data_IF_972618093727
#
_entry.id   IF_972618093727
#
_cell.length_a   1.000
_cell.length_b   1.000
_cell.length_c   1.000
_cell.angle_alpha   90.00
_cell.angle_beta   90.00
_cell.angle_gamma   90.00
#
_symmetry.space_group_name_H-M   'P 1'
#
loop_
_entity.id
_entity.type
_entity.pdbx_description
1 polymer ?
#
# COMPACT_ATOMS: atom_id res chain seq x y z
N UNK A 1 -30.19 -72.96 48.23
CA UNK A 1 -29.35 -72.79 47.13
C UNK A 1 -30.24 -71.20 46.53
N UNK A 2 -29.66 -70.25 46.69
CA UNK A 2 -29.98 -68.87 46.03
C UNK A 2 -28.94 -68.65 44.92
N UNK A 3 -29.56 -68.81 43.87
CA UNK A 3 -28.88 -68.04 42.90
C UNK A 3 -29.05 -66.86 42.31
N UNK A 4 -28.38 -65.83 42.86
CA UNK A 4 -28.40 -64.54 42.38
C UNK A 4 -27.63 -64.39 40.83
N UNK A 5 -28.87 -63.64 40.04
CA UNK A 5 -29.01 -63.28 38.93
C UNK A 5 -27.90 -62.23 38.73
N UNK A 6 -27.11 -61.75 38.36
CA UNK A 6 -26.50 -60.58 38.01
C UNK A 6 -26.80 -60.27 36.59
N UNK A 7 -27.90 -59.34 36.61
CA UNK A 7 -28.16 -58.29 35.11
C UNK A 7 -27.26 -57.41 34.86
N UNK A 8 -25.89 -57.72 34.17
CA UNK A 8 -25.67 -57.01 33.34
C UNK A 8 -26.17 -55.45 32.12
N UNK A 9 -26.35 -54.79 32.95
CA UNK A 9 -27.08 -53.70 32.40
C UNK A 9 -25.93 -52.99 31.08
N UNK A 10 -25.74 -53.27 30.07
CA UNK A 10 -25.08 -52.78 29.21
C UNK A 10 -25.82 -51.43 28.76
N UNK A 11 -25.37 -50.38 29.61
CA UNK A 11 -25.59 -49.47 28.90
C UNK A 11 -24.61 -48.91 28.02
N UNK A 12 -25.78 -48.87 26.41
CA UNK A 12 -25.48 -48.73 25.36
C UNK A 12 -25.10 -47.01 25.02
N UNK A 13 -23.38 -46.51 25.01
CA UNK A 13 -23.38 -45.69 25.14
C UNK A 13 -23.98 -45.12 23.38
N UNK A 14 -24.86 -44.05 23.77
CA UNK A 14 -25.28 -44.04 22.10
C UNK A 14 -24.20 -42.81 22.06
N UNK A 15 -23.09 -42.98 21.20
CA UNK A 15 -22.50 -42.62 20.26
C UNK A 15 -23.61 -41.93 19.28
N UNK A 16 -23.77 -40.76 19.94
CA UNK A 16 -24.54 -39.63 19.02
C UNK A 16 -22.92 -39.47 17.58
N UNK A 17 -23.04 -40.17 16.81
CA UNK A 17 -22.40 -40.15 15.73
C UNK A 17 -22.74 -39.06 15.21
N UNK A 18 -21.94 -37.56 15.14
CA UNK A 18 -21.82 -36.50 15.02
C UNK A 18 -20.92 -36.84 13.81
N UNK A 19 -21.53 -37.37 12.51
CA UNK A 19 -21.20 -37.64 11.26
C UNK A 19 -21.11 -35.96 10.77
N UNK A 20 -20.03 -35.39 11.29
CA UNK A 20 -19.98 -34.05 10.03
C UNK A 20 -19.63 -35.22 8.77
N UNK A 21 -21.04 -33.99 7.99
CA UNK A 21 -21.31 -34.49 6.77
C UNK A 21 -20.00 -33.83 6.17
N UNK A 22 -19.04 -34.79 5.05
CA UNK A 22 -17.85 -34.35 4.50
C UNK A 22 -18.25 -32.78 3.66
N UNK A 23 -17.63 -31.87 3.70
CA UNK A 23 -18.46 -30.51 2.75
C UNK A 23 -19.59 -29.62 3.50
N UNK A 24 -20.32 -30.17 4.70
CA UNK A 24 -21.28 -29.07 5.12
C UNK A 24 -20.85 -27.93 6.13
N UNK A 25 -19.32 -28.05 5.92
CA UNK A 25 -18.63 -26.34 6.86
C UNK A 25 -18.30 -25.54 6.02
N UNK A 26 -18.39 -24.60 6.50
CA UNK A 26 -18.60 -23.50 5.31
C UNK A 26 -16.81 -22.72 6.30
N UNK A 27 -15.77 -22.51 5.84
CA UNK A 27 -14.85 -21.77 5.81
C UNK A 27 -14.81 -20.74 6.48
N UNK A 28 -13.46 -20.20 7.22
CA UNK A 28 -13.70 -19.23 8.14
C UNK A 28 -12.53 -18.61 7.57
N UNK A 29 -12.30 -17.36 7.30
CA UNK A 29 -11.07 -16.16 6.37
C UNK A 29 -10.60 -15.26 7.79
N UNK A 30 -9.33 -15.63 7.40
CA UNK A 30 -8.54 -14.03 8.42
C UNK A 30 -7.92 -13.52 7.18
N UNK A 31 -7.75 -11.95 7.82
CA UNK A 31 -7.79 -10.95 7.32
C UNK A 31 -6.44 -9.98 7.90
N UNK A 32 -4.78 -9.72 7.21
CA UNK A 32 -3.66 -9.15 8.26
C UNK A 32 -3.19 -7.97 7.10
N UNK A 33 -2.51 -7.20 7.87
CA UNK A 33 -1.65 -6.23 7.27
C UNK A 33 -0.45 -6.83 7.55
N UNK A 34 -0.31 -7.97 7.80
CA UNK A 34 1.17 -8.66 7.80
C UNK A 34 1.36 -10.13 7.16
N UNK A 35 2.04 -10.79 7.25
CA UNK A 35 1.78 -12.39 6.42
C UNK A 35 1.39 -13.28 7.47
N UNK A 36 1.37 -14.35 7.42
CA UNK A 36 0.65 -15.46 8.40
C UNK A 36 1.98 -15.93 9.04
N UNK A 37 1.99 -16.28 10.47
CA UNK A 37 3.20 -16.90 10.86
C UNK A 37 4.07 -15.71 11.08
N UNK A 38 3.97 -14.20 10.96
CA UNK A 38 5.09 -13.57 10.95
C UNK A 38 5.57 -13.05 12.63
N UNK A 39 6.91 -12.94 13.03
CA UNK A 39 7.57 -13.02 14.23
C UNK A 39 7.59 -11.77 14.32
N UNK A 40 7.13 -10.93 15.82
CA UNK A 40 6.97 -9.52 15.81
C UNK A 40 8.59 -9.78 17.05
N UNK A 41 9.31 -8.76 16.44
CA UNK A 41 10.50 -8.17 17.70
C UNK A 41 10.29 -7.01 18.53
N UNK A 42 10.20 -7.31 19.39
CA UNK A 42 10.13 -6.00 20.66
C UNK A 42 11.44 -5.62 21.26
N UNK A 43 11.54 -4.30 21.74
CA UNK A 43 12.76 -4.41 22.51
C UNK A 43 12.35 -3.99 23.56
N UNK A 44 12.39 -4.02 24.59
CA UNK A 44 11.99 -4.17 26.53
C UNK A 44 12.64 -3.18 27.00
N UNK A 45 12.47 -2.56 28.12
CA UNK A 45 13.47 -1.13 28.41
C UNK A 45 14.60 -1.38 28.67
N UNK A 46 14.94 -2.83 29.00
CA UNK A 46 16.22 -3.56 29.33
C UNK A 46 17.02 -3.37 28.40
N UNK A 47 16.70 -3.36 26.86
CA UNK A 47 17.06 -3.61 25.82
C UNK A 47 17.52 -4.69 25.09
N UNK A 48 16.69 -5.83 26.24
CA UNK A 48 16.30 -7.00 25.62
C UNK A 48 15.57 -6.95 24.29
N UNK A 49 15.73 -8.33 23.39
CA UNK A 49 14.82 -8.69 21.91
C UNK A 49 13.76 -9.45 22.63
N UNK A 50 12.13 -9.00 23.00
CA UNK A 50 11.33 -10.08 22.72
C UNK A 50 10.88 -11.12 21.49
N UNK A 51 10.92 -11.82 21.36
CA UNK A 51 9.98 -12.57 20.22
C UNK A 51 8.76 -13.41 20.56
N UNK A 52 7.83 -12.56 19.58
CA UNK A 52 5.96 -13.04 19.91
C UNK A 52 5.85 -13.42 18.89
N UNK A 53 5.70 -14.66 18.32
CA UNK A 53 4.79 -15.59 17.69
C UNK A 53 3.11 -15.51 17.58
N UNK A 54 2.73 -14.50 17.04
CA UNK A 54 1.03 -14.52 16.92
C UNK A 54 0.59 -15.26 15.85
N UNK A 55 0.15 -16.57 16.80
CA UNK A 55 -0.35 -17.88 16.14
C UNK A 55 -1.83 -17.78 15.95
N UNK A 56 -2.74 -16.57 16.84
CA UNK A 56 -3.94 -16.56 16.68
C UNK A 56 -4.20 -14.54 16.59
N UNK A 57 -5.01 -14.78 15.33
CA UNK A 57 -4.77 -13.06 15.00
C UNK A 57 -6.32 -12.44 15.61
N UNK A 58 -6.74 -13.34 16.03
CA UNK A 58 -7.40 -12.55 17.06
C UNK A 58 -7.59 -12.43 18.51
N UNK A 59 -6.11 -12.46 18.86
CA UNK A 59 -5.44 -11.91 20.15
C UNK A 59 -4.87 -10.44 20.01
N UNK A 60 -6.08 -9.57 20.35
CA UNK A 60 -5.54 -8.43 19.90
C UNK A 60 -4.93 -7.51 20.63
N UNK A 61 -4.02 -8.23 21.90
CA UNK A 61 -3.23 -7.02 22.08
C UNK A 61 -1.88 -6.79 21.91
N UNK A 62 -1.17 -7.56 20.61
CA UNK A 62 -0.30 -7.53 19.79
C UNK A 62 -0.57 -6.59 18.79
N UNK A 63 -1.72 -6.65 17.93
CA UNK A 63 -2.51 -6.62 17.07
C UNK A 63 -3.18 -4.97 17.70
N UNK A 64 -3.83 -4.70 18.09
CA UNK A 64 -3.70 -3.09 18.82
C UNK A 64 -2.49 -2.49 18.69
N UNK A 65 -1.69 -2.68 19.58
CA UNK A 65 -0.28 -1.78 19.22
C UNK A 65 0.28 -1.84 17.85
N UNK A 66 0.24 -2.82 17.29
CA UNK A 66 1.16 -2.83 15.52
C UNK A 66 -0.11 -2.09 14.49
N UNK A 67 -1.55 -2.60 14.73
CA UNK A 67 -2.33 -1.89 14.49
C UNK A 67 -2.22 -0.06 14.54
N UNK A 68 -2.00 0.54 15.65
CA UNK A 68 -1.68 1.49 16.06
C UNK A 68 -0.68 2.49 15.30
N UNK A 69 0.25 1.36 15.26
CA UNK A 69 1.91 1.82 14.72
C UNK A 69 1.71 1.94 13.43
N UNK A 70 1.08 1.19 12.65
CA UNK A 70 0.51 1.19 10.82
C UNK A 70 -0.54 2.01 10.63
N UNK A 71 -1.21 2.10 11.14
CA UNK A 71 -2.01 3.27 10.95
C UNK A 71 -1.81 4.81 10.57
N UNK A 72 -0.17 4.91 10.95
CA UNK A 72 -0.07 6.17 11.29
C UNK A 72 0.84 6.56 9.77
N UNK A 73 0.88 5.52 8.99
CA UNK A 73 2.03 5.41 7.75
C UNK A 73 1.05 4.67 6.51
N UNK A 74 0.00 5.16 5.93
CA UNK A 74 -1.03 4.24 5.22
C UNK A 74 -0.78 5.12 3.86
N UNK A 75 0.33 4.40 3.27
CA UNK A 75 -0.01 4.60 1.84
C UNK A 75 -0.69 4.27 0.73
N UNK A 76 -1.13 4.69 -0.29
CA UNK A 76 -1.96 4.55 -1.67
C UNK A 76 -1.01 2.53 -1.71
N UNK A 77 -0.03 2.17 -1.78
CA UNK A 77 0.50 0.93 -1.86
C UNK A 77 -0.02 0.63 -1.01
N UNK A 78 -1.01 -0.74 -0.81
CA UNK A 78 -1.29 -1.48 -0.02
C UNK A 78 -1.06 -3.19 0.07
N UNK A 79 -0.17 -3.57 0.79
CA UNK A 79 0.05 -4.75 0.69
C UNK A 79 -0.56 -5.82 1.89
N UNK A 80 -1.68 -6.54 1.70
CA UNK A 80 -2.81 -7.73 2.58
C UNK A 80 -2.45 -8.98 2.16
N UNK A 81 -2.52 -9.46 3.41
CA UNK A 81 -2.12 -10.97 3.47
C UNK A 81 -3.92 -11.67 4.01
N UNK A 82 -4.04 -12.31 3.71
CA UNK A 82 -5.43 -13.14 4.38
C UNK A 82 -5.06 -14.58 4.00
N UNK A 83 -5.99 -15.70 4.91
CA UNK A 83 -6.08 -17.18 4.61
C UNK A 83 -7.26 -17.88 5.14
N UNK A 84 -7.23 -18.63 5.08
CA UNK A 84 -8.63 -19.58 5.11
C UNK A 84 -8.33 -20.77 5.76
N UNK A 85 -9.58 -21.02 6.66
CA UNK A 85 -9.58 -22.67 7.55
C UNK A 85 -10.37 -23.10 7.42
N UNK A 86 -11.09 -24.32 7.07
CA UNK A 86 -12.11 -25.15 6.62
C UNK A 86 -11.77 -26.76 7.67
N UNK A 87 -12.87 -26.87 8.27
CA UNK A 87 -12.94 -28.02 9.09
C UNK A 87 -13.13 -29.37 8.64
N UNK A 88 -13.29 -29.33 7.59
CA UNK A 88 -13.57 -30.96 6.69
C UNK A 88 -13.59 -30.95 5.50
N UNK A 89 -13.08 -29.57 4.85
CA UNK A 89 -12.02 -29.34 3.59
C UNK A 89 -11.07 -28.94 3.44
N UNK A 90 -10.98 -28.29 1.95
CA UNK A 90 -9.48 -27.55 1.69
C UNK A 90 -9.92 -26.08 1.10
N UNK A 91 -9.36 -24.96 1.43
CA UNK A 91 -9.51 -23.24 0.85
C UNK A 91 -9.03 -24.43 -0.52
N UNK A 92 -10.13 -23.30 -1.82
CA UNK A 92 -9.72 -23.71 -2.84
C UNK A 92 -9.09 -22.11 -3.80
N UNK A 93 -9.62 -21.01 -2.83
CA UNK A 93 -9.38 -19.89 -2.92
C UNK A 93 -10.23 -18.70 -2.44
N UNK A 94 -9.94 -17.29 -2.84
CA UNK A 94 -11.07 -16.39 -2.09
C UNK A 94 -11.34 -15.20 -3.26
N UNK A 95 -12.71 -14.73 -2.45
CA UNK A 95 -13.12 -13.46 -3.19
C UNK A 95 -12.88 -12.17 -2.53
N UNK A 96 -12.11 -11.26 -3.17
CA UNK A 96 -12.48 -9.88 -2.11
C UNK A 96 -12.70 -8.68 -2.99
N UNK A 97 -12.09 -7.89 -2.46
CA UNK A 97 -13.22 -6.43 -2.98
C UNK A 97 -12.99 -5.51 -2.55
N UNK A 98 -12.50 -3.87 -2.87
CA UNK A 98 -12.60 -2.80 -1.95
C UNK A 98 -13.51 -2.14 -1.53
N UNK A 99 -14.26 -1.57 -1.11
CA UNK A 99 -15.31 -0.72 -0.69
C UNK A 99 -15.48 0.34 -2.55
N UNK A 100 -14.54 0.76 -3.21
CA UNK A 100 -14.79 1.06 -4.72
C UNK A 100 -15.39 0.55 -5.94
N UNK A 101 -15.11 -1.04 -5.37
CA UNK A 101 -15.47 -1.82 -6.77
C UNK A 101 -16.96 -2.78 -6.62
N UNK A 102 -17.44 -2.61 -7.70
CA UNK A 102 -19.08 -2.98 -8.01
C UNK A 102 -19.26 -4.76 -7.62
N UNK A 103 -17.87 -5.39 -7.39
CA UNK A 103 -18.09 -6.95 -7.01
C UNK A 103 -17.22 -7.40 -6.87
N UNK A 104 -16.96 -8.69 -6.54
CA UNK A 104 -16.13 -9.71 -6.06
C UNK A 104 -15.18 -10.01 -7.02
N UNK A 105 -13.90 -9.66 -6.73
CA UNK A 105 -13.02 -10.46 -7.72
C UNK A 105 -12.27 -12.10 -7.11
N UNK A 106 -11.78 -12.97 -7.56
CA UNK A 106 -11.47 -13.95 -7.56
C UNK A 106 -9.62 -14.09 -7.69
N UNK A 107 -9.30 -15.37 -6.64
CA UNK A 107 -7.57 -15.27 -6.45
C UNK A 107 -7.64 -16.75 -5.64
N UNK A 108 -6.42 -17.30 -5.75
CA UNK A 108 -5.71 -18.33 -5.45
C UNK A 108 -4.22 -17.80 -4.47
N UNK A 109 -4.23 -16.89 -4.81
CA UNK A 109 -3.15 -16.06 -3.95
C UNK A 109 -3.67 -15.78 -2.34
N UNK A 110 -3.10 -15.62 -1.05
CA UNK A 110 -3.03 -15.33 -0.04
C UNK A 110 -2.65 -14.07 0.66
N UNK A 111 -1.90 -13.40 -0.81
CA UNK A 111 -1.66 -12.03 -0.45
C UNK A 111 -1.78 -11.40 -2.20
N UNK A 112 -1.72 -9.81 -2.06
CA UNK A 112 -1.98 -9.39 -2.35
C UNK A 112 -1.55 -7.75 -2.54
N UNK A 113 -0.89 -6.61 -3.52
CA UNK A 113 -0.43 -5.71 -3.58
C UNK A 113 -1.67 -4.86 -4.46
N UNK A 114 -1.98 -4.28 -3.81
CA UNK A 114 -3.24 -3.04 -4.14
C UNK A 114 -2.74 -1.26 -4.24
N UNK A 115 -3.25 -0.87 -5.32
CA UNK A 115 -2.88 0.50 -4.98
C UNK A 115 -4.17 1.57 -5.52
N UNK A 116 -4.52 1.92 -3.97
CA UNK A 116 -5.75 2.27 -3.96
C UNK A 116 -6.03 3.40 -4.20
N UNK A 117 -7.20 3.92 -5.10
CA UNK A 117 -7.15 5.48 -6.18
C UNK A 117 -7.27 6.87 -5.40
N UNK A 118 -6.69 6.97 -4.23
CA UNK A 118 -6.51 8.25 -3.54
C UNK A 118 -7.00 9.29 -4.32
N UNK A 119 -7.87 10.15 -3.87
CA UNK A 119 -8.20 11.47 -4.29
C UNK A 119 -8.31 12.66 -3.72
N UNK A 120 -7.80 12.65 -2.36
CA UNK A 120 -8.17 13.87 -1.38
C UNK A 120 -6.80 13.63 -0.34
N UNK A 121 -6.49 14.57 0.20
CA UNK A 121 -5.32 14.58 1.47
C UNK A 121 -5.65 13.17 2.89
N UNK A 122 -6.73 12.81 2.68
CA UNK A 122 -7.08 11.77 3.61
C UNK A 122 -8.08 10.63 2.78
N UNK A 123 -8.27 9.24 2.70
CA UNK A 123 -9.35 9.02 1.76
C UNK A 123 -9.61 7.17 3.40
N UNK A 124 -10.82 6.96 3.19
CA UNK A 124 -10.77 5.65 3.99
C UNK A 124 -11.66 4.31 2.93
N UNK A 125 -10.82 3.36 2.93
CA UNK A 125 -11.33 2.05 2.06
C UNK A 125 -11.28 1.36 3.40
N UNK A 126 -12.13 0.17 2.53
CA UNK A 126 -12.05 -0.61 3.15
C UNK A 126 -11.59 -2.09 2.15
N UNK A 127 -11.22 -3.23 3.03
CA UNK A 127 -10.72 -4.36 1.74
C UNK A 127 -11.86 -5.32 2.75
N UNK A 128 -12.59 -6.15 1.91
CA UNK A 128 -13.07 -7.81 2.17
C UNK A 128 -12.90 -8.84 1.28
N UNK A 129 -12.51 -10.00 2.21
CA UNK A 129 -12.36 -10.84 1.64
C UNK A 129 -13.00 -11.95 2.24
N UNK A 130 -12.80 -13.23 1.59
CA UNK A 130 -14.00 -14.65 1.96
C UNK A 130 -13.32 -15.69 1.28
N UNK A 131 -12.82 -16.92 2.15
CA UNK A 131 -12.62 -18.22 1.22
C UNK A 131 -13.85 -18.84 0.66
N UNK A 132 -13.35 -19.47 -0.39
CA UNK A 132 -13.95 -20.61 -1.04
C UNK A 132 -13.43 -21.73 -0.49
N UNK A 133 -13.92 -23.14 -0.46
CA UNK A 133 -13.99 -24.27 -0.30
C UNK A 133 -13.58 -25.42 -1.32
N UNK A 134 -13.29 -26.43 -1.06
CA UNK A 134 -13.39 -27.01 -1.92
C UNK A 134 -14.83 -27.89 -2.61
N UNK A 135 -15.72 -27.79 -2.11
CA UNK A 135 -17.20 -27.87 -2.03
C UNK A 135 -17.76 -26.92 -2.74
N UNK A 136 -17.26 -25.75 -2.85
CA UNK A 136 -17.74 -24.90 -2.85
C UNK A 136 -18.56 -23.49 -2.40
N UNK A 137 -18.14 -24.22 -0.59
CA UNK A 137 -18.91 -22.78 -0.08
C UNK A 137 -18.32 -21.76 0.55
N UNK A 138 -18.91 -21.16 0.49
CA UNK A 138 -18.01 -19.62 0.83
C UNK A 138 -18.12 -19.06 2.10
N UNK A 139 -17.17 -18.49 2.68
CA UNK A 139 -17.69 -17.91 4.57
C UNK A 139 -18.76 -17.13 4.08
N UNK A 140 -19.59 -17.06 5.22
CA UNK A 140 -20.89 -16.26 5.23
C UNK A 140 -20.08 -14.70 5.73
N UNK A 141 -19.47 -14.84 6.35
CA UNK A 141 -18.66 -13.75 7.24
C UNK A 141 -17.47 -13.11 6.45
N UNK A 142 -17.48 -12.86 5.67
CA UNK A 142 -16.53 -11.94 5.38
C UNK A 142 -14.87 -11.33 5.76
N UNK A 143 -13.99 -11.71 6.57
CA UNK A 143 -13.17 -10.53 6.72
C UNK A 143 -12.95 -8.97 6.60
N UNK A 144 -12.95 -8.09 7.10
CA UNK A 144 -12.82 -6.42 6.85
C UNK A 144 -11.82 -6.16 7.20
N UNK A 145 -10.99 -5.63 6.49
CA UNK A 145 -9.72 -4.15 7.46
C UNK A 145 -10.24 -3.09 6.73
N UNK A 146 -10.31 -1.97 7.46
CA UNK A 146 -10.73 -0.51 7.22
C UNK A 146 -9.58 0.64 7.10
N UNK A 147 -8.52 0.74 6.27
CA UNK A 147 -7.30 1.69 6.51
C UNK A 147 -7.92 2.89 5.82
N UNK A 148 -7.91 4.08 6.74
CA UNK A 148 -7.36 5.24 6.54
C UNK A 148 -5.96 5.21 5.75
N UNK A 149 -6.10 5.80 4.55
CA UNK A 149 -5.27 6.40 3.71
C UNK A 149 -4.80 8.08 3.28
N UNK A 150 -3.69 8.25 4.04
CA UNK A 150 -2.85 9.71 3.72
C UNK A 150 -1.98 9.46 2.69
N UNK A 151 -2.75 11.06 1.73
CA UNK A 151 -1.75 10.93 0.39
C UNK A 151 -0.47 11.26 0.80
N UNK A 152 0.89 10.85 0.46
CA UNK A 152 1.90 11.94 0.67
C UNK A 152 2.48 12.80 -1.12
N UNK A 153 2.97 13.68 -0.59
CA UNK A 153 2.98 14.69 -1.68
C UNK A 153 4.15 14.07 -2.67
N UNK A 154 3.98 14.45 -4.04
CA UNK A 154 4.82 13.85 -5.29
C UNK A 154 6.28 14.84 -4.86
N UNK A 155 7.42 14.25 -5.38
CA UNK A 155 9.06 14.65 -5.64
C UNK A 155 9.23 14.66 -6.74
N UNK A 156 10.11 15.85 -6.86
CA UNK A 156 11.01 16.31 -7.83
C UNK A 156 12.03 16.60 -7.96
N UNK A 157 12.90 15.92 -8.86
CA UNK A 157 14.31 16.13 -8.69
C UNK A 157 15.29 16.61 -9.80
N UNK A 158 16.20 17.38 -10.35
CA UNK A 158 16.44 17.16 -11.52
C UNK A 158 17.96 16.52 -12.10
N UNK A 159 17.70 15.81 -13.17
CA UNK A 159 18.67 14.41 -13.60
C UNK A 159 19.83 15.31 -13.98
N UNK A 160 21.21 15.38 -12.93
CA UNK A 160 22.46 16.35 -13.13
C UNK A 160 22.83 15.86 -14.33
N UNK A 161 23.11 14.35 -14.34
CA UNK A 161 24.11 13.66 -15.59
C UNK A 161 23.79 14.31 -17.04
N UNK A 162 22.16 14.24 -17.30
CA UNK A 162 21.11 14.69 -18.71
C UNK A 162 21.25 16.42 -18.95
N UNK A 163 21.34 17.03 -17.50
CA UNK A 163 21.31 18.76 -17.59
C UNK A 163 22.95 19.13 -17.37
N UNK A 164 24.49 18.79 -18.06
CA UNK A 164 25.01 19.33 -18.29
C UNK A 164 25.38 20.65 -18.34
N UNK A 165 26.10 21.61 -17.56
CA UNK A 165 27.11 22.52 -17.65
C UNK A 165 28.38 22.59 -18.48
N UNK A 166 28.02 24.02 -19.22
CA UNK A 166 29.12 24.30 -20.08
C UNK A 166 30.25 24.79 -19.24
N UNK A 167 30.04 25.13 -18.09
CA UNK A 167 31.62 25.77 -17.40
C UNK A 167 30.79 26.21 -16.31
N UNK A 168 31.38 25.84 -15.24
CA UNK A 168 31.18 26.96 -13.60
C UNK A 168 32.65 27.73 -13.40
N UNK A 169 31.95 28.84 -13.45
CA UNK A 169 32.81 29.96 -13.52
C UNK A 169 32.45 30.68 -11.90
N UNK A 170 32.95 29.72 -11.08
CA UNK A 170 33.28 29.68 -9.63
C UNK A 170 31.92 30.33 -9.11
N UNK A 171 30.83 30.15 -9.56
CA UNK A 171 29.26 31.04 -8.60
C UNK A 171 28.46 30.08 -8.53
N UNK A 172 27.28 30.75 -8.16
CA UNK A 172 25.75 29.73 -8.57
C UNK A 172 25.22 30.16 -10.05
N UNK A 173 26.30 30.61 -11.08
CA UNK A 173 25.64 31.06 -12.60
C UNK A 173 26.48 30.06 -13.52
N UNK A 174 25.69 29.39 -14.18
CA UNK A 174 26.24 27.76 -15.48
C UNK A 174 25.48 29.25 -16.69
N UNK A 175 26.96 28.40 -17.89
CA UNK A 175 26.51 28.97 -19.32
C UNK A 175 25.65 28.42 -20.00
N UNK A 176 24.54 28.32 -20.65
CA UNK A 176 23.85 27.37 -21.56
C UNK A 176 23.58 28.20 -23.16
N UNK A 177 23.67 26.68 -23.74
CA UNK A 177 23.31 27.48 -25.37
C UNK A 177 22.06 28.12 -24.78
N UNK A 178 20.91 29.35 -26.12
CA UNK A 178 19.64 29.61 -26.68
C UNK A 178 18.87 28.47 -26.61
N UNK A 179 19.44 27.57 -26.93
CA UNK A 179 18.22 26.42 -26.56
C UNK A 179 18.50 25.23 -25.29
N UNK A 180 17.68 24.82 -24.81
CA UNK A 180 18.27 23.83 -23.21
C UNK A 180 17.48 23.28 -23.06
N UNK A 181 17.74 21.98 -23.06
CA UNK A 181 16.50 20.63 -22.67
C UNK A 181 16.87 20.31 -21.21
N UNK A 182 15.95 20.57 -20.17
CA UNK A 182 15.50 20.35 -18.82
C UNK A 182 15.53 18.70 -18.66
N UNK A 183 15.92 18.12 -17.79
CA UNK A 183 15.78 16.41 -17.54
C UNK A 183 15.29 16.74 -15.71
N UNK A 184 14.41 16.10 -15.52
CA UNK A 184 14.17 15.68 -13.99
C UNK A 184 13.75 13.95 -13.91
N UNK A 185 13.52 13.65 -12.97
CA UNK A 185 13.09 12.40 -12.50
C UNK A 185 11.58 13.05 -11.03
N UNK A 186 10.48 12.59 -11.51
CA UNK A 186 9.25 12.32 -10.92
C UNK A 186 9.01 10.77 -9.98
N UNK A 187 8.71 11.50 -8.48
CA UNK A 187 8.24 9.96 -7.60
C UNK A 187 7.18 10.61 -7.07
N UNK A 188 6.25 9.49 -6.45
CA UNK A 188 5.66 9.23 -5.69
C UNK A 188 5.05 7.98 -4.91
N UNK A 189 5.54 8.03 -3.26
CA UNK A 189 5.33 6.98 -2.96
C UNK A 189 3.77 6.83 -3.04
N UNK A 190 2.61 7.35 -2.99
CA UNK A 190 1.57 6.36 -3.83
C UNK A 190 1.38 6.24 -5.46
N UNK A 191 2.50 5.50 -5.77
CA UNK A 191 2.79 5.23 -7.09
C UNK A 191 3.00 6.74 -8.00
N UNK A 192 3.86 6.64 -8.99
CA UNK A 192 4.09 7.06 -10.38
C UNK A 192 2.78 8.19 -11.06
N UNK A 193 1.90 6.96 -11.18
CA UNK A 193 0.27 7.26 -11.90
C UNK A 193 -0.07 8.12 -11.32
N UNK A 194 0.10 8.40 -9.85
CA UNK A 194 -1.03 9.42 -8.85
C UNK A 194 -0.61 10.75 -9.27
N UNK A 195 1.10 11.38 -9.97
CA UNK A 195 0.78 12.30 -10.92
C UNK A 195 0.47 12.74 -11.91
N UNK A 196 -0.02 14.25 -11.99
CA UNK A 196 -1.53 14.17 -12.81
C UNK A 196 -0.63 15.17 -14.08
N UNK A 197 0.14 16.47 -13.36
CA UNK A 197 0.50 17.35 -13.99
C UNK A 197 2.13 17.54 -13.38
N UNK A 198 2.69 18.33 -14.41
CA UNK A 198 4.02 19.22 -13.89
C UNK A 198 3.90 20.22 -14.65
N UNK A 199 4.50 21.39 -13.73
CA UNK A 199 4.10 22.34 -14.09
C UNK A 199 6.30 23.33 -13.92
N UNK A 200 6.15 24.10 -15.15
CA UNK A 200 7.48 24.55 -14.97
C UNK A 200 7.09 26.28 -15.32
N UNK A 201 8.44 26.85 -14.98
CA UNK A 201 8.08 28.39 -15.15
C UNK A 201 9.76 28.85 -15.19
N UNK A 202 9.99 29.82 -16.16
CA UNK A 202 11.51 30.76 -16.15
C UNK A 202 11.19 32.29 -15.44
N UNK A 203 12.30 32.59 -14.55
CA UNK A 203 12.54 33.65 -14.45
C UNK A 203 11.55 33.84 -12.72
N UNK A 204 10.38 33.31 -12.43
CA UNK A 204 9.31 34.24 -11.74
C UNK A 204 8.59 32.46 -11.48
N UNK A 205 7.93 32.90 -10.14
CA UNK A 205 6.91 31.83 -9.31
C UNK A 205 5.67 31.96 -9.26
N UNK A 206 5.32 33.39 -9.95
CA UNK A 206 4.26 34.19 -9.61
C UNK A 206 3.05 32.96 -10.10
N UNK A 207 1.83 33.10 -9.97
CA UNK A 207 0.73 31.91 -10.52
C UNK A 207 0.26 31.92 -11.61
N UNK A 208 0.43 33.22 -11.84
CA UNK A 208 0.03 33.26 -13.73
C UNK A 208 1.72 33.01 -14.28
N UNK A 209 2.45 32.27 -13.94
CA UNK A 209 3.60 32.38 -14.68
C UNK A 209 3.77 30.53 -14.75
N UNK A 210 3.50 29.71 -14.32
CA UNK A 210 3.46 28.28 -14.98
C UNK A 210 2.66 28.23 -15.82
N UNK A 211 3.47 27.08 -16.45
CA UNK A 211 2.99 26.42 -17.77
C UNK A 211 2.92 25.21 -17.79
N UNK A 212 1.80 24.43 -17.53
CA UNK A 212 0.74 23.15 -17.59
C UNK A 212 1.77 21.65 -18.45
N UNK A 213 1.74 21.05 -17.98
CA UNK A 213 2.36 19.87 -18.90
C UNK A 213 2.07 18.77 -18.19
N UNK A 214 1.40 17.64 -18.66
CA UNK A 214 1.19 15.98 -18.25
C UNK A 214 1.83 15.38 -17.53
N UNK A 215 1.56 14.49 -16.70
CA UNK A 215 2.28 14.21 -15.07
C UNK A 215 3.58 13.43 -15.80
N UNK A 216 3.45 12.56 -16.46
CA UNK A 216 4.30 11.86 -17.65
C UNK A 216 5.67 12.56 -18.15
N UNK A 217 5.65 13.87 -18.19
CA UNK A 217 6.57 14.29 -19.05
C UNK A 217 7.59 14.52 -18.06
N UNK A 218 8.80 14.33 -18.71
CA UNK A 218 10.26 14.15 -17.95
C UNK A 218 11.29 15.41 -18.27
N UNK A 219 10.94 16.07 -19.52
CA UNK A 219 11.63 16.67 -19.86
C UNK A 219 11.35 17.75 -21.10
N UNK A 220 11.80 18.83 -21.08
CA UNK A 220 11.41 19.84 -21.87
C UNK A 220 12.46 20.62 -22.36
N UNK A 221 12.48 20.99 -24.25
CA UNK A 221 13.54 22.09 -24.71
C UNK A 221 13.07 23.29 -24.97
N UNK A 222 13.62 24.35 -24.32
CA UNK A 222 13.07 25.52 -24.29
C UNK A 222 13.77 26.02 -25.44
N UNK A 223 13.57 26.80 -26.14
CA UNK A 223 14.40 27.25 -27.96
C UNK A 223 14.29 28.72 -27.65
N UNK A 224 15.24 29.05 -28.34
CA UNK A 224 15.29 30.93 -28.31
C UNK A 224 15.08 31.54 -26.99
N UNK A 225 16.03 30.79 -25.90
CA UNK A 225 15.82 31.65 -24.60
C UNK A 225 16.81 32.65 -25.11
N UNK A 226 16.13 34.00 -23.97
CA UNK A 226 17.00 35.45 -24.21
C UNK A 226 18.09 35.33 -23.50
N UNK A 227 19.18 36.13 -24.06
CA UNK A 227 20.13 36.23 -23.54
C UNK A 227 20.01 37.81 -21.97
N UNK A 228 20.74 36.67 -21.21
CA UNK A 228 20.76 37.54 -19.55
C UNK A 228 21.15 36.05 -18.77
N UNK A 229 20.96 36.47 -17.29
CA UNK A 229 20.46 35.14 -16.63
C UNK A 229 19.29 34.79 -16.74
N UNK A 230 18.93 33.71 -15.97
CA UNK A 230 17.58 33.28 -16.19
C UNK A 230 17.85 31.77 -15.14
N UNK A 231 16.60 32.18 -14.50
CA UNK A 231 16.29 30.60 -13.74
C UNK A 231 14.91 29.39 -13.99
N UNK A 232 15.04 28.34 -14.15
CA UNK A 232 14.39 27.86 -14.80
C UNK A 232 13.25 26.91 -13.36
N UNK A 233 12.03 26.83 -13.63
CA UNK A 233 11.39 26.56 -12.08
C UNK A 233 11.14 25.06 -12.42
N UNK A 234 10.58 24.19 -11.84
CA UNK A 234 9.84 22.67 -12.08
C UNK A 234 9.28 22.37 -10.48
N UNK A 235 7.58 22.01 -10.73
CA UNK A 235 6.93 21.33 -9.63
C UNK A 235 6.08 20.04 -10.61
N UNK A 236 5.27 19.23 -9.56
CA UNK A 236 4.67 18.35 -9.68
C UNK A 236 3.47 18.34 -9.09
N UNK A 237 2.53 17.89 -9.65
CA UNK A 237 1.43 17.97 -8.58
C UNK A 237 0.45 16.29 -8.98
N UNK A 238 -0.27 16.03 -7.84
CA UNK A 238 -0.94 14.15 -8.06
C UNK A 238 -2.17 14.91 -7.90
N UNK A 239 -3.00 13.96 -8.44
CA UNK A 239 -4.62 13.76 -8.26
C UNK A 239 -5.14 14.17 -7.35
N UNK A 240 -4.38 13.77 -5.82
CA UNK A 240 -5.35 14.07 -4.52
C UNK A 240 -4.92 15.81 -5.00
N UNK A 241 -4.15 16.71 -5.66
CA UNK A 241 -3.69 18.00 -5.36
C UNK A 241 -2.89 18.60 -4.78
N UNK A 242 -1.60 17.66 -4.19
CA UNK A 242 -0.96 17.97 -3.44
C UNK A 242 0.34 17.97 -4.59
N UNK A 243 1.31 19.14 -4.12
CA UNK A 243 2.52 19.61 -4.95
C UNK A 243 3.71 19.76 -4.29
N UNK A 244 4.77 19.15 -5.27
CA UNK A 244 5.63 18.78 -4.78
C UNK A 244 6.70 20.56 -4.39
N UNK A 245 7.93 20.33 -3.33
CA UNK A 245 8.58 21.30 -3.63
C UNK A 245 8.60 21.72 -4.97
N UNK A 246 8.95 23.48 -5.20
CA UNK A 246 9.75 23.99 -6.51
C UNK A 246 10.89 24.21 -6.35
N UNK A 247 11.51 23.35 -7.31
CA UNK A 247 13.06 23.06 -7.38
C UNK A 247 13.22 24.30 -8.67
N UNK A 248 14.80 24.37 -8.54
CA UNK A 248 15.22 25.24 -9.85
C UNK A 248 16.59 25.05 -10.80
N UNK A 249 16.63 25.53 -11.65
CA UNK A 249 18.08 24.97 -12.40
C UNK A 249 18.75 26.61 -12.19
N UNK A 250 20.18 26.92 -12.03
CA UNK A 250 20.79 25.98 -11.58
C UNK A 250 20.78 25.74 -10.06
N UNK A 251 20.24 24.67 -9.73
CA UNK A 251 20.29 24.89 -7.62
C UNK A 251 21.58 25.15 -7.53
N UNK A 252 20.87 25.86 -6.37
CA UNK A 252 22.41 26.40 -5.36
C UNK A 252 22.95 25.06 -4.69
N UNK A 253 23.82 24.59 -5.28
CA UNK A 253 24.50 23.66 -4.54
C UNK A 253 24.88 23.92 -2.88
N UNK A 254 24.46 23.95 -1.90
CA UNK A 254 25.06 23.82 -0.62
C UNK A 254 26.11 23.11 -0.40
N UNK A 255 26.92 23.68 -0.39
CA UNK A 255 28.53 23.29 -0.26
C UNK A 255 28.55 22.10 1.22
#
# INVERSE_FOLDING_TARGET
LVLLLFLFSCSRWDYEDQSMSIGESTPETYLSLVAKDTIYATIDSSGAIQYAIDEDPSNNFLWDTLEAALTTITTSRQELHWWGEDSDGNIEGYYYKWSSDTGWSYTELESGVFYVPIRSDLDVFSFEVKAIDNFGNEDPTPSKLTLPIKNSSPEISFRYRSNPLISDIGGDTSFTFPTRTFVWDLYDQDGNETITDVYYSIDDTCSSCWVRLDGDVTSITLNNLEPGERKFFVKCRDIAGSESEIIHFPDSVEE
#
